data_IF_798752680696
#
_entry.id   IF_798752680696
#
_cell.length_a   1.000
_cell.length_b   1.000
_cell.length_c   1.000
_cell.angle_alpha   90.00
_cell.angle_beta   90.00
_cell.angle_gamma   90.00
#
_symmetry.space_group_name_H-M   'P 1'
#
loop_
_entity.id
_entity.type
_entity.pdbx_description
1 polymer ?
2 water ?
#
# COMPACT_ATOMS: atom_id res chain seq x y z
N UNK A 2 -19.48 12.21 6.97
CA UNK A 2 -19.51 10.88 6.36
C UNK A 2 -20.30 10.88 5.07
N UNK A 3 -20.10 11.92 4.25
CA UNK A 3 -20.80 12.02 2.97
C UNK A 3 -20.10 11.55 1.74
N UNK A 4 -20.96 11.17 0.82
CA UNK A 4 -20.63 10.57 -0.44
C UNK A 4 -20.82 11.58 -1.55
N UNK A 5 -19.94 11.49 -2.54
CA UNK A 5 -20.06 12.31 -3.73
C UNK A 5 -19.55 11.46 -4.87
N UNK A 6 -20.05 11.72 -6.05
CA UNK A 6 -19.54 11.05 -7.24
C UNK A 6 -18.30 11.78 -7.73
N UNK A 7 -17.22 11.04 -8.03
CA UNK A 7 -16.06 11.72 -8.58
C UNK A 7 -15.84 11.27 -10.01
N UNK A 8 -15.21 12.14 -10.79
CA UNK A 8 -14.88 11.87 -12.19
C UNK A 8 -13.85 10.75 -12.28
N UNK A 9 -13.67 10.22 -13.49
CA UNK A 9 -12.75 9.10 -13.63
C UNK A 9 -11.42 9.52 -14.25
N UNK A 10 -10.80 10.56 -13.69
CA UNK A 10 -9.50 11.00 -14.15
C UNK A 10 -8.35 10.17 -13.59
N UNK A 11 -7.12 10.68 -13.77
CA UNK A 11 -5.93 9.90 -13.35
C UNK A 11 -5.97 9.47 -11.90
N UNK A 12 -6.39 10.36 -11.01
CA UNK A 12 -6.45 10.01 -9.60
C UNK A 12 -7.31 8.78 -9.37
N UNK A 13 -8.49 8.73 -10.01
CA UNK A 13 -9.38 7.59 -9.84
C UNK A 13 -8.80 6.33 -10.47
N UNK A 14 -8.19 6.45 -11.66
CA UNK A 14 -7.53 5.32 -12.29
C UNK A 14 -6.47 4.73 -11.39
N UNK A 15 -5.67 5.58 -10.76
CA UNK A 15 -4.61 5.05 -9.94
C UNK A 15 -5.12 4.39 -8.67
N UNK A 16 -6.30 4.78 -8.18
CA UNK A 16 -6.94 4.02 -7.12
C UNK A 16 -7.30 2.63 -7.61
N UNK A 17 -7.70 2.53 -8.88
CA UNK A 17 -7.96 1.22 -9.46
C UNK A 17 -6.69 0.39 -9.62
N UNK A 18 -5.58 1.03 -9.99
CA UNK A 18 -4.33 0.29 -10.07
C UNK A 18 -3.90 -0.16 -8.70
N UNK A 19 -4.03 0.72 -7.70
CA UNK A 19 -3.73 0.33 -6.33
C UNK A 19 -4.53 -0.92 -5.95
N UNK A 20 -5.83 -0.91 -6.21
CA UNK A 20 -6.70 -2.01 -5.79
C UNK A 20 -6.30 -3.33 -6.45
N UNK A 21 -6.05 -3.31 -7.75
CA UNK A 21 -5.60 -4.51 -8.44
C UNK A 21 -4.25 -5.00 -7.89
N UNK A 22 -3.30 -4.08 -7.66
CA UNK A 22 -1.99 -4.51 -7.17
C UNK A 22 -2.11 -5.11 -5.78
N UNK A 23 -2.92 -4.48 -4.92
CA UNK A 23 -3.18 -5.04 -3.61
C UNK A 23 -3.84 -6.39 -3.72
N UNK A 24 -4.81 -6.51 -4.62
CA UNK A 24 -5.50 -7.78 -4.82
C UNK A 24 -4.57 -8.86 -5.37
N UNK A 25 -3.60 -8.51 -6.21
CA UNK A 25 -2.65 -9.52 -6.68
C UNK A 25 -1.83 -10.09 -5.53
N UNK A 26 -1.55 -9.28 -4.49
CA UNK A 26 -0.82 -9.81 -3.33
C UNK A 26 -1.69 -10.78 -2.54
N UNK A 27 -3.01 -10.56 -2.56
CA UNK A 27 -3.94 -11.45 -1.86
C UNK A 27 -4.11 -12.76 -2.60
N UNK A 28 -4.12 -12.72 -3.93
CA UNK A 28 -4.23 -13.94 -4.69
C UNK A 28 -5.61 -14.55 -4.67
N UNK A 29 -6.67 -13.74 -4.48
CA UNK A 29 -8.02 -14.29 -4.48
C UNK A 29 -8.43 -14.76 -5.86
N UNK A 30 -8.02 -14.01 -6.88
CA UNK A 30 -8.40 -14.28 -8.26
C UNK A 30 -7.23 -14.60 -9.19
N UNK A 31 -6.04 -14.84 -8.68
CA UNK A 31 -4.97 -15.01 -9.62
C UNK A 31 -4.41 -13.68 -10.07
N UNK A 32 -3.59 -13.74 -11.10
CA UNK A 32 -2.93 -12.53 -11.60
C UNK A 32 -3.87 -11.73 -12.49
N UNK A 33 -4.25 -10.56 -12.03
CA UNK A 33 -5.12 -9.68 -12.79
C UNK A 33 -4.27 -8.59 -13.44
N UNK A 34 -4.65 -8.20 -14.64
CA UNK A 34 -4.02 -7.08 -15.33
C UNK A 34 -5.00 -5.92 -15.36
N UNK A 35 -4.58 -4.79 -14.79
CA UNK A 35 -5.43 -3.62 -14.71
C UNK A 35 -5.86 -3.13 -16.09
N UNK A 36 -7.16 -2.89 -16.27
CA UNK A 36 -7.67 -2.32 -17.51
C UNK A 36 -8.02 -0.84 -17.30
N UNK A 37 -9.01 -0.57 -16.46
CA UNK A 37 -9.46 0.80 -16.23
C UNK A 37 -10.51 0.80 -15.12
N UNK A 38 -10.67 1.96 -14.50
CA UNK A 38 -11.80 2.26 -13.63
C UNK A 38 -12.89 2.88 -14.49
N UNK A 39 -14.15 2.47 -14.29
CA UNK A 39 -15.29 3.02 -15.03
C UNK A 39 -16.18 3.80 -14.06
N UNK A 40 -17.12 4.57 -14.63
CA UNK A 40 -18.10 5.25 -13.81
C UNK A 40 -19.14 4.25 -13.33
N UNK A 41 -19.74 4.47 -12.16
CA UNK A 41 -19.53 5.56 -11.21
C UNK A 41 -18.51 5.23 -10.12
N UNK A 42 -17.80 6.26 -9.70
CA UNK A 42 -16.85 6.17 -8.60
C UNK A 42 -17.30 7.10 -7.48
N UNK A 43 -17.47 6.56 -6.28
CA UNK A 43 -17.96 7.29 -5.11
C UNK A 43 -16.84 7.55 -4.12
N UNK A 44 -16.86 8.74 -3.52
CA UNK A 44 -15.91 9.10 -2.48
C UNK A 44 -16.67 9.56 -1.24
N UNK A 45 -16.32 9.01 -0.09
CA UNK A 45 -16.90 9.41 1.19
C UNK A 45 -15.81 10.05 2.02
N UNK A 46 -16.16 11.10 2.75
CA UNK A 46 -15.20 11.79 3.60
C UNK A 46 -15.22 11.26 5.02
N UNK A 47 -14.05 10.86 5.51
CA UNK A 47 -13.82 10.71 6.95
C UNK A 47 -12.71 11.66 7.38
N UNK A 52 -8.50 12.01 5.08
CA UNK A 52 -9.29 10.81 5.37
C UNK A 52 -10.47 10.54 4.44
N UNK A 53 -10.35 9.52 3.58
CA UNK A 53 -11.38 9.23 2.59
C UNK A 53 -11.59 7.73 2.45
N UNK A 54 -12.76 7.38 1.95
CA UNK A 54 -13.06 6.04 1.51
C UNK A 54 -13.68 6.10 0.12
N UNK A 55 -13.36 5.10 -0.72
CA UNK A 55 -13.76 5.08 -2.13
C UNK A 55 -14.44 3.76 -2.46
N UNK A 56 -15.51 3.80 -3.25
CA UNK A 56 -16.09 2.60 -3.83
C UNK A 56 -15.93 2.72 -5.35
N UNK A 57 -15.23 1.77 -5.96
CA UNK A 57 -14.92 1.88 -7.38
C UNK A 57 -15.32 0.61 -8.11
N UNK A 58 -15.46 0.76 -9.42
CA UNK A 58 -15.66 -0.34 -10.36
C UNK A 58 -14.41 -0.40 -11.22
N UNK A 59 -13.68 -1.52 -11.17
CA UNK A 59 -12.43 -1.61 -11.92
C UNK A 59 -12.46 -2.86 -12.79
N UNK A 60 -12.17 -2.68 -14.08
CA UNK A 60 -11.93 -3.77 -15.02
C UNK A 60 -10.49 -4.21 -14.86
N UNK A 61 -10.29 -5.52 -14.71
CA UNK A 61 -8.96 -6.10 -14.67
C UNK A 61 -9.05 -7.47 -15.32
N UNK A 62 -8.10 -7.79 -16.20
CA UNK A 62 -8.17 -8.95 -17.09
C UNK A 62 -9.58 -9.16 -17.65
N UNK A 63 -10.16 -8.08 -18.18
CA UNK A 63 -11.41 -8.13 -18.93
C UNK A 63 -12.61 -8.50 -18.05
N UNK A 64 -12.50 -8.41 -16.74
CA UNK A 64 -13.62 -8.75 -15.88
C UNK A 64 -13.87 -7.62 -14.90
N UNK A 65 -15.12 -7.45 -14.47
CA UNK A 65 -15.53 -6.28 -13.71
C UNK A 65 -15.57 -6.59 -12.23
N UNK A 66 -14.83 -5.82 -11.44
CA UNK A 66 -14.79 -6.00 -10.01
C UNK A 66 -15.18 -4.71 -9.31
N UNK A 67 -15.63 -4.81 -8.06
CA UNK A 67 -15.89 -3.63 -7.24
C UNK A 67 -14.91 -3.62 -6.07
N UNK A 68 -14.29 -2.47 -5.81
CA UNK A 68 -13.27 -2.34 -4.78
C UNK A 68 -13.69 -1.27 -3.79
N UNK A 69 -13.42 -1.52 -2.52
CA UNK A 69 -13.57 -0.56 -1.45
C UNK A 69 -12.19 -0.18 -0.95
N UNK A 70 -11.88 1.11 -0.92
CA UNK A 70 -10.52 1.56 -0.63
C UNK A 70 -10.60 2.63 0.44
N UNK A 71 -9.77 2.48 1.47
CA UNK A 71 -9.60 3.47 2.53
C UNK A 71 -8.27 4.19 2.35
N UNK A 72 -8.26 5.47 2.71
CA UNK A 72 -7.06 6.29 2.56
C UNK A 72 -6.91 7.23 3.75
N UNK A 73 -5.76 7.11 4.44
CA UNK A 73 -5.32 8.00 5.50
C UNK A 73 -4.50 9.12 4.86
N UNK A 74 -5.04 10.33 4.88
CA UNK A 74 -4.41 11.48 4.24
C UNK A 74 -2.93 11.64 4.63
N UNK A 75 -2.65 11.73 5.93
CA UNK A 75 -1.30 12.09 6.33
C UNK A 75 -0.36 10.89 6.26
N UNK A 76 -0.67 9.81 6.98
CA UNK A 76 0.21 8.62 7.07
C UNK A 76 0.44 7.97 5.71
N UNK A 78 -1.36 6.65 3.87
CA UNK A 78 -1.56 5.22 3.80
C UNK A 78 -2.90 4.83 3.23
N UNK A 79 -2.79 4.07 2.15
CA UNK A 79 -3.92 3.55 1.40
C UNK A 79 -4.07 2.06 1.67
N UNK A 80 -5.34 1.62 1.68
CA UNK A 80 -5.80 0.43 2.39
C UNK A 80 -6.89 -0.23 1.54
N UNK A 81 -6.66 -1.46 1.14
CA UNK A 81 -7.66 -2.17 0.34
C UNK A 81 -8.58 -2.87 1.31
N UNK A 82 -9.84 -2.41 1.38
CA UNK A 82 -10.79 -3.02 2.29
C UNK A 82 -11.53 -4.21 1.68
N UNK A 83 -11.97 -4.12 0.44
CA UNK A 83 -12.69 -5.25 -0.13
C UNK A 83 -12.45 -5.24 -1.63
N UNK A 84 -12.44 -6.42 -2.22
CA UNK A 84 -12.31 -6.57 -3.66
C UNK A 84 -13.10 -7.81 -4.04
N UNK A 85 -14.22 -7.62 -4.75
CA UNK A 85 -15.15 -8.70 -5.04
C UNK A 85 -15.56 -8.66 -6.50
N UNK A 86 -16.01 -9.81 -7.00
CA UNK A 86 -16.40 -9.92 -8.38
C UNK A 86 -16.13 -11.28 -8.98
N UNK A 87 -16.42 -11.44 -10.29
CA UNK A 87 -16.98 -10.41 -11.18
C UNK A 87 -18.36 -9.90 -10.78
N UNK A 88 -18.65 -8.62 -11.05
CA UNK A 88 -19.95 -8.02 -10.70
C UNK A 88 -20.63 -7.56 -11.98
N UNK A 89 -21.96 -7.47 -11.99
CA UNK A 89 -22.66 -6.96 -13.16
C UNK A 89 -22.32 -5.49 -13.39
N UNK A 90 -22.39 -5.05 -14.64
CA UNK A 90 -22.09 -3.65 -14.92
C UNK A 90 -23.09 -2.74 -14.25
N UNK A 91 -22.67 -1.56 -13.83
CA UNK A 91 -23.57 -0.59 -13.21
C UNK A 91 -24.44 0.08 -14.28
N UNK B 2 21.14 7.72 -7.05
CA UNK B 2 19.83 8.28 -6.72
C UNK B 2 19.94 9.19 -5.52
N UNK B 3 18.94 10.03 -5.23
CA UNK B 3 19.09 10.90 -4.07
C UNK B 3 18.62 10.15 -2.84
N UNK B 4 19.49 10.07 -1.85
CA UNK B 4 19.19 9.40 -0.61
C UNK B 4 19.09 10.48 0.45
N UNK B 5 18.20 10.29 1.40
CA UNK B 5 17.95 11.27 2.44
C UNK B 5 17.68 10.49 3.72
N UNK B 6 18.05 11.07 4.86
CA UNK B 6 17.61 10.58 6.17
C UNK B 6 16.38 11.39 6.53
N UNK B 7 15.28 10.69 6.80
CA UNK B 7 13.98 11.32 6.98
C UNK B 7 13.49 11.16 8.41
N UNK B 8 12.43 11.91 8.73
CA UNK B 8 11.84 11.90 10.06
C UNK B 8 11.30 10.52 10.45
N UNK B 9 11.05 10.33 11.75
CA UNK B 9 10.39 9.11 12.21
C UNK B 9 8.99 9.42 12.74
N UNK B 10 8.26 10.26 12.03
CA UNK B 10 6.94 10.69 12.46
C UNK B 10 5.87 9.70 12.09
N UNK B 11 4.58 10.12 12.16
CA UNK B 11 3.48 9.17 11.87
C UNK B 11 3.60 8.48 10.51
N UNK B 12 4.00 9.21 9.47
CA UNK B 12 4.16 8.62 8.15
C UNK B 12 5.16 7.46 8.17
N UNK B 13 6.32 7.70 8.78
CA UNK B 13 7.38 6.69 8.82
C UNK B 13 6.99 5.51 9.70
N UNK B 14 6.40 5.77 10.87
CA UNK B 14 5.98 4.67 11.71
C UNK B 14 5.03 3.74 10.97
N UNK B 15 4.09 4.31 10.24
CA UNK B 15 3.13 3.51 9.49
C UNK B 15 3.77 2.81 8.30
N UNK B 16 4.93 3.28 7.82
CA UNK B 16 5.71 2.46 6.90
C UNK B 16 6.22 1.21 7.60
N UNK B 17 6.67 1.36 8.84
CA UNK B 17 7.09 0.19 9.60
C UNK B 17 5.94 -0.73 9.96
N UNK B 18 4.78 -0.17 10.31
CA UNK B 18 3.64 -1.03 10.61
C UNK B 18 3.19 -1.77 9.36
N UNK B 19 3.21 -1.09 8.21
CA UNK B 19 2.95 -1.76 6.95
C UNK B 19 3.89 -2.95 6.76
N UNK B 20 5.19 -2.74 6.99
CA UNK B 20 6.18 -3.80 6.80
C UNK B 20 5.89 -4.98 7.71
N UNK B 21 5.61 -4.70 8.97
CA UNK B 21 5.24 -5.76 9.91
C UNK B 21 3.98 -6.49 9.44
N UNK B 22 2.96 -5.74 8.98
CA UNK B 22 1.70 -6.39 8.58
C UNK B 22 1.89 -7.27 7.35
N UNK B 23 2.64 -6.80 6.35
CA UNK B 23 2.96 -7.63 5.18
C UNK B 23 3.81 -8.83 5.55
N UNK B 24 4.83 -8.62 6.39
CA UNK B 24 5.62 -9.76 6.82
C UNK B 24 4.78 -10.71 7.63
N UNK B 25 3.83 -10.18 8.40
CA UNK B 25 3.00 -11.11 9.11
C UNK B 25 2.26 -12.00 8.13
N UNK B 26 1.82 -11.48 6.98
CA UNK B 26 1.09 -12.31 6.02
C UNK B 26 1.96 -13.41 5.41
N UNK B 27 3.28 -13.25 5.40
CA UNK B 27 4.18 -14.31 4.94
C UNK B 27 4.45 -15.31 6.06
N UNK B 28 4.61 -14.82 7.28
CA UNK B 28 4.83 -15.61 8.48
C UNK B 28 6.19 -16.25 8.64
N UNK B 29 7.19 -15.82 7.88
CA UNK B 29 8.53 -16.38 8.03
C UNK B 29 9.15 -16.01 9.38
N UNK B 30 8.78 -14.86 9.95
CA UNK B 30 9.41 -14.37 11.17
C UNK B 30 8.48 -14.46 12.37
N UNK B 31 7.49 -15.32 12.30
CA UNK B 31 6.49 -15.48 13.33
C UNK B 31 5.37 -14.47 13.20
N UNK B 32 4.59 -14.36 14.26
CA UNK B 32 3.56 -13.34 14.37
C UNK B 32 4.15 -12.20 15.18
N UNK B 33 4.42 -11.08 14.51
CA UNK B 33 5.10 -9.94 15.10
C UNK B 33 4.12 -8.87 15.57
N UNK B 34 4.48 -8.17 16.65
CA UNK B 34 3.73 -7.04 17.16
C UNK B 34 4.55 -5.79 16.88
N UNK B 35 4.02 -4.89 16.07
CA UNK B 35 4.73 -3.66 15.76
C UNK B 35 4.99 -2.84 17.03
N UNK B 36 6.24 -2.41 17.22
CA UNK B 36 6.58 -1.53 18.33
C UNK B 36 6.83 -0.12 17.81
N UNK B 37 7.87 0.09 17.01
CA UNK B 37 8.20 1.43 16.56
C UNK B 37 9.30 1.34 15.52
N UNK B 38 9.38 2.36 14.69
CA UNK B 38 10.51 2.60 13.81
C UNK B 38 11.49 3.53 14.51
N UNK B 39 12.77 3.19 14.45
CA UNK B 39 13.81 4.01 15.07
C UNK B 39 14.65 4.62 13.96
N UNK B 40 15.46 5.58 14.34
CA UNK B 40 16.39 6.12 13.38
C UNK B 40 17.56 5.18 13.26
N UNK B 41 18.26 5.20 12.11
CA UNK B 41 17.91 6.11 11.02
C UNK B 41 16.99 5.48 10.00
N UNK B 42 16.14 6.29 9.38
CA UNK B 42 15.28 5.87 8.29
C UNK B 42 15.78 6.56 7.03
N UNK B 43 16.11 5.76 6.02
CA UNK B 43 16.64 6.27 4.76
C UNK B 43 15.57 6.24 3.68
N UNK B 44 15.54 7.28 2.87
CA UNK B 44 14.62 7.32 1.75
C UNK B 44 15.38 7.60 0.47
N UNK B 45 15.12 6.82 -0.56
CA UNK B 45 15.64 7.07 -1.89
C UNK B 45 14.50 7.38 -2.84
N UNK B 46 14.78 8.27 -3.79
CA UNK B 46 13.87 8.62 -4.87
C UNK B 46 14.09 7.68 -6.05
N UNK B 47 13.07 6.87 -6.38
CA UNK B 47 13.07 5.88 -7.45
C UNK B 47 12.24 6.41 -8.61
N UNK B 48 12.54 5.94 -9.83
CA UNK B 48 11.85 6.43 -11.02
C UNK B 48 10.99 5.38 -11.73
N UNK B 49 11.02 4.13 -11.28
CA UNK B 49 10.12 3.09 -11.76
C UNK B 49 9.91 2.09 -10.63
N UNK B 50 8.73 2.07 -10.00
CA UNK B 50 7.67 3.03 -10.32
C UNK B 50 8.02 4.37 -9.70
N UNK B 51 7.59 5.47 -10.31
CA UNK B 51 7.93 6.78 -9.79
C UNK B 51 7.49 6.91 -8.33
N UNK B 52 8.45 7.17 -7.45
CA UNK B 52 8.14 7.37 -6.04
C UNK B 52 9.36 7.20 -5.16
N UNK B 53 9.23 6.39 -4.11
CA UNK B 53 10.29 6.29 -3.13
C UNK B 53 10.51 4.85 -2.71
N UNK B 54 11.72 4.63 -2.21
CA UNK B 54 12.11 3.40 -1.56
C UNK B 54 12.63 3.73 -0.17
N UNK B 55 12.29 2.90 0.80
CA UNK B 55 12.64 3.18 2.18
C UNK B 55 13.43 2.00 2.75
N UNK B 56 14.49 2.32 3.47
CA UNK B 56 15.24 1.36 4.29
C UNK B 56 15.03 1.74 5.74
N UNK B 57 14.42 0.86 6.51
CA UNK B 57 14.17 1.23 7.89
C UNK B 57 14.53 0.12 8.88
N UNK B 58 14.65 0.55 10.13
CA UNK B 58 14.89 -0.29 11.30
C UNK B 58 13.60 -0.29 12.11
N UNK B 59 13.03 -1.48 12.34
CA UNK B 59 11.76 -1.53 13.04
C UNK B 59 11.82 -2.56 14.16
N UNK B 60 11.48 -2.12 15.36
CA UNK B 60 11.26 -3.00 16.50
C UNK B 60 9.90 -3.63 16.39
N UNK B 61 9.86 -4.95 16.48
CA UNK B 61 8.60 -5.67 16.47
C UNK B 61 8.78 -6.91 17.33
N UNK B 62 7.77 -7.17 18.16
CA UNK B 62 7.87 -8.19 19.21
C UNK B 62 9.21 -8.11 19.93
N UNK B 63 9.63 -6.89 20.27
CA UNK B 63 10.84 -6.59 21.06
C UNK B 63 12.15 -6.99 20.37
N UNK B 64 12.15 -7.21 19.06
CA UNK B 64 13.38 -7.53 18.35
C UNK B 64 13.53 -6.57 17.19
N UNK B 65 14.77 -6.34 16.76
CA UNK B 65 15.07 -5.31 15.76
C UNK B 65 15.19 -5.94 14.38
N UNK B 66 14.43 -5.43 13.42
CA UNK B 66 14.50 -5.92 12.05
C UNK B 66 14.81 -4.77 11.09
N UNK B 67 15.27 -5.13 9.89
CA UNK B 67 15.47 -4.18 8.80
C UNK B 67 14.50 -4.50 7.68
N UNK B 68 13.76 -3.49 7.22
CA UNK B 68 12.75 -3.65 6.18
C UNK B 68 13.08 -2.70 5.04
N UNK B 69 12.93 -3.20 3.83
CA UNK B 69 13.09 -2.43 2.61
C UNK B 69 11.71 -2.29 1.95
N UNK B 70 11.27 -1.06 1.67
CA UNK B 70 9.90 -0.81 1.23
C UNK B 70 9.88 0.12 0.02
N UNK B 71 9.15 -0.28 -1.02
CA UNK B 71 8.92 0.59 -2.17
C UNK B 71 7.53 1.20 -2.11
N UNK B 72 7.39 2.42 -2.64
CA UNK B 72 6.11 3.11 -2.68
C UNK B 72 5.92 3.81 -4.01
N UNK B 73 4.80 3.50 -4.68
CA UNK B 73 4.40 4.14 -5.93
C UNK B 73 3.69 5.43 -5.56
N UNK B 74 4.33 6.58 -5.82
CA UNK B 74 3.73 7.85 -5.41
C UNK B 74 2.30 7.97 -5.91
N UNK B 75 2.05 7.58 -7.16
CA UNK B 75 0.73 7.75 -7.78
C UNK B 75 -0.32 6.80 -7.18
N UNK B 76 -0.07 5.49 -7.22
CA UNK B 76 -1.07 4.58 -6.66
C UNK B 76 -1.11 4.61 -5.13
N UNK B 77 -0.11 5.19 -4.48
CA UNK B 77 0.17 5.03 -3.06
C UNK B 77 0.37 3.57 -2.67
N UNK B 78 0.60 2.70 -3.64
CA UNK B 78 0.75 1.27 -3.37
C UNK B 78 2.15 0.92 -2.90
N UNK B 79 2.23 0.18 -1.80
CA UNK B 79 3.51 -0.20 -1.25
C UNK B 79 3.79 -1.69 -1.41
N UNK B 80 5.09 -2.01 -1.47
CA UNK B 80 5.61 -3.37 -1.57
C UNK B 80 6.74 -3.50 -0.56
N UNK B 81 6.69 -4.57 0.22
CA UNK B 81 7.76 -4.98 1.12
C UNK B 81 8.72 -5.79 0.27
N UNK B 82 9.90 -5.25 0.04
CA UNK B 82 10.91 -5.89 -0.79
C UNK B 82 11.74 -6.88 0.01
N UNK B 83 12.07 -6.55 1.24
CA UNK B 83 12.94 -7.39 2.06
C UNK B 83 12.58 -7.14 3.51
N UNK B 84 12.73 -8.18 4.31
CA UNK B 84 12.53 -8.11 5.75
C UNK B 84 13.52 -9.09 6.37
N UNK B 85 14.50 -8.61 7.13
CA UNK B 85 15.45 -9.51 7.74
C UNK B 85 15.70 -9.12 9.19
N UNK B 86 16.26 -10.06 9.93
CA UNK B 86 16.64 -9.82 11.29
C UNK B 86 16.56 -11.08 12.12
N UNK B 87 16.84 -10.97 13.43
CA UNK B 87 17.22 -9.72 14.12
C UNK B 87 18.54 -9.14 13.63
N UNK B 88 18.66 -7.82 13.63
CA UNK B 88 19.86 -7.14 13.13
C UNK B 88 20.52 -6.39 14.28
N UNK B 89 21.84 -6.17 14.25
CA UNK B 89 22.46 -5.34 15.28
C UNK B 89 21.90 -3.93 15.23
N UNK B 90 21.82 -3.26 16.38
CA UNK B 90 21.31 -1.90 16.38
C UNK B 90 22.25 -0.98 15.62
N UNK B 91 21.71 0.08 14.99
CA UNK B 91 22.57 0.95 14.19
C UNK B 91 23.54 1.76 15.06
#
# INVERSE_FOLDING_TARGET
>A
MGEWEIIDIGPFTQNLGKFAVDEENKIGQYGRLTFNKVIRPCMKKTIQEPKGYEYQLYVYASDKLFRADISEDYKTRGRKLLRFNGPVPPP
>B
MGEWEIIDIGPFTQNLGKFAVDEENKIGQYGRLTFNKVIRPCMKKTIQEPKGYEYQLYVYASDKLFRADISEDYKTRGRKLLRFNGPVPPP
#
